data_IF_083291905090
#
_entry.id   IF_083291905090
#
_cell.length_a   1.000
_cell.length_b   1.000
_cell.length_c   1.000
_cell.angle_alpha   90.00
_cell.angle_beta   90.00
_cell.angle_gamma   90.00
#
_symmetry.space_group_name_H-M   'P 1'
#
loop_
_entity.id
_entity.type
_entity.pdbx_description
1 polymer ?
#
# COMPACT_ATOMS: atom_id res chain seq x y z
N UNK A 1 -15.57 -2.54 -21.78
CA UNK A 1 -15.48 -2.38 -19.99
C UNK A 1 -16.82 -2.69 -19.69
N UNK A 2 -16.52 -3.91 -18.96
CA UNK A 2 -17.52 -4.51 -17.49
C UNK A 2 -17.91 -3.83 -16.14
N UNK A 3 -18.76 -2.70 -16.54
CA UNK A 3 -19.27 -2.15 -14.98
C UNK A 3 -20.85 -2.54 -15.02
N UNK A 4 -20.98 -3.43 -15.50
CA UNK A 4 -22.49 -4.18 -15.37
C UNK A 4 -22.62 -5.24 -13.97
N UNK A 5 -21.36 -5.30 -13.80
CA UNK A 5 -21.29 -6.53 -12.79
C UNK A 5 -20.88 -5.89 -11.48
N UNK A 6 -21.18 -4.74 -11.06
CA UNK A 6 -20.07 -4.00 -9.76
C UNK A 6 -21.22 -3.13 -9.36
N UNK A 7 -21.29 -3.50 -7.92
CA UNK A 7 -21.80 -2.61 -6.88
C UNK A 7 -22.27 -1.49 -6.89
N UNK A 8 -22.81 -0.46 -6.95
CA UNK A 8 -23.04 1.14 -6.99
C UNK A 8 -21.52 1.22 -5.69
N UNK A 9 -20.88 2.39 -6.06
CA UNK A 9 -20.22 3.38 -5.52
C UNK A 9 -20.84 3.85 -4.30
N UNK A 10 -21.45 3.97 -3.67
CA UNK A 10 -22.48 4.38 -2.79
C UNK A 10 -22.28 3.37 -1.62
N UNK A 11 -22.45 2.08 -2.29
CA UNK A 11 -22.27 0.87 -1.21
C UNK A 11 -20.83 0.60 -1.16
N UNK A 12 -19.89 0.37 -1.87
CA UNK A 12 -18.68 0.04 -1.80
C UNK A 12 -18.15 0.85 -0.72
N UNK A 13 -18.53 2.60 -0.91
CA UNK A 13 -17.95 3.55 0.02
C UNK A 13 -18.14 3.58 1.66
N UNK A 14 -19.50 2.76 1.55
CA UNK A 14 -19.96 2.78 3.44
C UNK A 14 -19.17 1.55 3.54
N UNK A 15 -19.28 0.25 2.97
CA UNK A 15 -18.65 -0.66 3.63
C UNK A 15 -16.87 -0.22 3.95
N UNK A 16 -16.32 0.85 2.61
CA UNK A 16 -14.90 1.10 2.92
C UNK A 16 -15.25 2.02 3.96
N UNK A 17 -16.02 2.86 4.51
CA UNK A 17 -15.85 3.96 6.11
C UNK A 17 -16.01 2.97 7.11
N UNK A 18 -17.32 1.91 7.03
CA UNK A 18 -17.55 1.29 7.97
C UNK A 18 -16.48 0.37 8.66
N UNK A 19 -15.33 -0.30 7.23
CA UNK A 19 -14.38 -1.42 7.14
C UNK A 19 -13.12 -0.26 8.14
N UNK A 20 -12.89 0.67 8.07
CA UNK A 20 -11.34 1.55 8.48
C UNK A 20 -11.78 2.33 9.53
N UNK A 21 -13.18 2.44 10.21
CA UNK A 21 -14.01 2.95 11.87
C UNK A 21 -13.89 1.33 12.54
N UNK A 22 -14.60 0.51 12.11
CA UNK A 22 -14.38 -0.39 12.67
C UNK A 22 -16.11 -0.12 13.39
N UNK A 23 -16.94 0.70 12.67
CA UNK A 23 -17.68 1.19 13.17
C UNK A 23 -18.99 1.80 12.30
N UNK A 24 -20.24 1.04 12.46
CA UNK A 24 -21.12 1.73 11.04
C UNK A 24 -21.86 3.20 11.83
N UNK A 25 -21.57 3.57 13.01
CA UNK A 25 -21.92 5.29 13.59
C UNK A 25 -20.70 6.03 13.72
N UNK A 26 -19.62 5.46 13.60
CA UNK A 26 -18.64 6.94 13.13
C UNK A 26 -18.42 6.91 11.54
N UNK A 27 -18.47 6.04 10.74
CA UNK A 27 -18.79 6.02 9.37
C UNK A 27 -20.10 6.06 8.62
N UNK A 28 -21.71 6.50 9.31
CA UNK A 28 -22.30 7.64 9.70
C UNK A 28 -21.83 8.60 9.13
N UNK A 29 -21.52 9.25 10.45
CA UNK A 29 -21.20 10.69 10.65
C UNK A 29 -19.69 10.93 9.36
N UNK A 30 -19.14 10.70 9.17
CA UNK A 30 -18.00 10.87 8.06
C UNK A 30 -19.39 10.73 6.98
N UNK A 31 -20.05 10.04 6.53
CA UNK A 31 -20.64 9.76 5.28
C UNK A 31 -22.02 10.73 5.34
N UNK A 32 -22.38 11.71 6.06
CA UNK A 32 -23.38 12.61 6.70
C UNK A 32 -24.55 11.12 6.53
N UNK A 33 -24.52 10.19 6.89
CA UNK A 33 -26.23 9.56 6.67
C UNK A 33 -26.36 8.93 8.31
N UNK A 34 -27.18 8.30 8.56
CA UNK A 34 -27.88 7.65 9.48
C UNK A 34 -26.88 5.83 9.22
N UNK A 35 -26.53 5.56 10.56
CA UNK A 35 -25.41 4.51 10.89
C UNK A 35 -26.77 3.05 10.11
N UNK A 36 -28.48 3.29 10.49
CA UNK A 36 -28.91 2.25 9.71
C UNK A 36 -28.75 2.30 8.51
N UNK A 37 -28.26 3.54 7.80
CA UNK A 37 -28.08 3.39 6.17
C UNK A 37 -26.78 2.88 5.62
N UNK A 38 -25.99 3.03 6.54
CA UNK A 38 -24.61 2.23 6.32
C UNK A 38 -24.41 0.86 6.68
N UNK A 39 -25.36 0.63 7.49
CA UNK A 39 -25.15 -1.10 7.77
C UNK A 39 -26.54 -1.66 6.78
N UNK A 40 -27.89 -1.04 6.09
CA UNK A 40 -28.00 -1.75 4.82
C UNK A 40 -27.08 -1.56 3.62
N UNK A 41 -26.02 -0.40 3.20
CA UNK A 41 -25.73 -0.37 2.55
C UNK A 41 -24.84 -1.34 2.55
N UNK A 42 -23.84 -2.12 3.76
CA UNK A 42 -23.34 -3.08 3.63
C UNK A 42 -23.56 -4.44 3.44
N UNK A 43 -24.99 -4.44 4.15
CA UNK A 43 -26.01 -5.97 3.96
C UNK A 43 -26.20 -5.80 2.36
N UNK A 44 -26.47 -5.06 1.84
CA UNK A 44 -26.47 -4.85 0.13
C UNK A 44 -25.20 -5.23 -0.37
N UNK A 45 -24.48 -5.32 -0.17
CA UNK A 45 -22.54 -5.33 -0.74
C UNK A 45 -22.52 -7.19 -0.57
N UNK A 46 -22.90 -7.35 1.12
CA UNK A 46 -22.64 -8.97 1.31
C UNK A 46 -23.44 -9.39 0.45
N UNK A 47 -24.71 -8.90 0.35
CA UNK A 47 -26.15 -9.84 -0.35
C UNK A 47 -25.78 -9.86 -2.09
N UNK A 48 -24.96 -9.03 -2.46
CA UNK A 48 -24.71 -8.89 -3.93
C UNK A 48 -23.45 -9.85 -4.30
N UNK A 49 -22.01 -9.82 -3.25
CA UNK A 49 -21.51 -10.60 -3.17
C UNK A 49 -21.90 -12.28 -2.64
N UNK A 50 -22.81 -12.41 -2.55
CA UNK A 50 -23.26 -14.00 -1.45
C UNK A 50 -22.20 -14.15 -0.88
N UNK A 51 -21.42 -12.90 0.49
CA UNK A 51 -21.19 -13.24 1.52
C UNK A 51 -20.64 -12.48 2.10
N UNK A 52 -20.40 -12.79 3.41
CA UNK A 52 -19.94 -12.01 4.75
C UNK A 52 -18.80 -11.24 4.41
N UNK A 53 -18.62 -10.21 5.10
CA UNK A 53 -17.83 -9.12 4.55
C UNK A 53 -17.18 -8.59 6.36
N UNK A 54 -18.41 -8.71 7.26
CA UNK A 54 -18.63 -7.92 8.47
C UNK A 54 -18.82 -8.92 9.58
N UNK A 55 -18.14 -9.11 10.36
CA UNK A 55 -18.76 -10.09 11.76
C UNK A 55 -19.19 -9.35 12.80
N UNK A 56 -19.95 -9.40 13.63
CA UNK A 56 -20.14 -8.71 15.42
C UNK A 56 -18.73 -9.03 16.04
N UNK A 57 -18.13 -8.40 16.34
CA UNK A 57 -17.53 -8.26 17.65
C UNK A 57 -17.80 -7.33 19.22
N UNK A 58 -18.22 -8.30 20.23
CA UNK A 58 -18.99 -6.90 21.42
C UNK A 58 -19.67 -5.83 20.98
N UNK A 59 -19.03 -5.21 21.06
CA UNK A 59 -19.77 -3.64 20.80
C UNK A 59 -19.47 -2.82 19.37
N UNK A 60 -18.57 -3.75 18.67
CA UNK A 60 -18.03 -3.54 17.43
C UNK A 60 -17.93 -4.24 16.23
N UNK A 61 -16.85 -3.53 15.28
CA UNK A 61 -17.35 -4.65 14.06
C UNK A 61 -15.94 -4.98 13.51
N UNK A 62 -15.60 -6.38 13.17
CA UNK A 62 -14.62 -6.86 12.69
C UNK A 62 -15.06 -7.39 11.29
N UNK A 63 -13.63 -7.34 10.22
CA UNK A 63 -13.34 -8.04 9.13
C UNK A 63 -13.41 -9.35 9.21
N UNK A 64 -14.15 -9.90 8.02
CA UNK A 64 -13.86 -11.38 7.24
C UNK A 64 -12.30 -10.98 6.75
N UNK A 65 -11.53 -12.22 6.99
CA UNK A 65 -10.48 -12.22 5.27
C UNK A 65 -10.94 -11.09 4.02
N UNK A 66 -12.27 -12.10 3.57
CA UNK A 66 -12.74 -11.35 2.57
C UNK A 66 -12.80 -9.79 2.62
N UNK A 67 -13.79 -9.43 3.45
CA UNK A 67 -13.57 -7.88 4.16
C UNK A 67 -12.44 -7.13 4.13
N UNK A 68 -11.23 -7.67 4.65
CA UNK A 68 -10.26 -7.22 4.95
C UNK A 68 -9.56 -7.03 3.37
N UNK A 69 -9.35 -8.16 2.42
CA UNK A 69 -8.88 -8.13 1.28
C UNK A 69 -9.65 -7.09 0.55
N UNK A 70 -10.79 -6.84 0.89
CA UNK A 70 -11.69 -6.12 -0.53
C UNK A 70 -11.61 -4.55 0.40
N UNK A 71 -11.36 -4.15 1.62
CA UNK A 71 -11.26 -2.90 2.47
C UNK A 71 -9.86 -2.51 2.00
N UNK A 72 -8.89 -3.24 1.49
CA UNK A 72 -7.73 -2.54 1.50
C UNK A 72 -7.66 -2.21 -0.18
N UNK A 73 -8.18 -2.96 -0.91
CA UNK A 73 -8.58 -2.86 -2.37
C UNK A 73 -9.45 -1.34 -2.72
N UNK A 74 -10.42 -1.31 -1.76
CA UNK A 74 -11.23 -0.21 -1.98
C UNK A 74 -10.95 1.12 -1.39
N UNK A 75 -10.48 1.17 -0.22
CA UNK A 75 -9.44 2.53 0.03
C UNK A 75 -8.52 2.95 -1.34
N UNK A 76 -7.64 2.17 -1.72
CA UNK A 76 -6.73 2.65 -2.76
C UNK A 76 -7.71 2.69 -3.73
N UNK A 77 -8.09 1.95 -4.55
CA UNK A 77 -9.24 2.88 -5.45
C UNK A 77 -10.21 3.98 -5.72
N UNK A 78 -11.02 4.23 -3.96
CA UNK A 78 -11.41 5.19 -3.72
C UNK A 78 -10.67 6.74 -3.62
N UNK A 79 -9.42 6.26 -3.27
CA UNK A 79 -8.08 7.68 -2.71
C UNK A 79 -8.09 8.05 -4.52
N UNK A 80 -7.52 6.92 -5.75
CA UNK A 80 -7.14 7.02 -6.84
C UNK A 80 -8.55 7.87 -7.58
N UNK A 81 -9.84 7.38 -7.31
CA UNK A 81 -10.81 8.25 -7.70
C UNK A 81 -10.91 9.79 -7.29
N UNK A 82 -10.83 9.76 -6.38
CA UNK A 82 -10.41 11.33 -5.47
C UNK A 82 -9.58 12.14 -5.88
N UNK A 83 -8.53 11.57 -6.03
CA UNK A 83 -7.49 12.44 -6.87
C UNK A 83 -7.30 12.70 -8.09
N UNK A 84 -7.88 11.95 -9.02
CA UNK A 84 -7.89 12.14 -10.48
C UNK A 84 -9.18 12.96 -10.48
N UNK A 85 -10.47 13.33 -9.89
CA UNK A 85 -11.21 14.49 -9.23
C UNK A 85 -10.44 15.33 -9.14
N UNK A 86 -10.02 15.44 -8.17
CA UNK A 86 -9.46 16.79 -7.82
C UNK A 86 -8.34 17.52 -8.77
N UNK A 87 -7.62 16.58 -9.27
CA UNK A 87 -6.88 17.05 -9.97
C UNK A 87 -7.54 17.89 -12.24
N UNK A 88 -8.50 16.95 -11.96
CA UNK A 88 -9.64 17.98 -13.41
C UNK A 88 -9.96 19.29 -12.57
N UNK A 89 -10.34 19.29 -10.97
CA UNK A 89 -10.63 20.38 -10.61
C UNK A 89 -9.77 21.11 -10.00
N UNK A 90 -8.85 21.64 -10.21
CA UNK A 90 -7.15 21.83 -10.79
C UNK A 90 -7.19 22.49 -8.87
N UNK A 91 -7.38 21.70 -7.87
CA UNK A 91 -7.49 21.98 -6.65
C UNK A 91 -6.23 20.78 -6.36
N UNK A 92 -5.04 20.77 -7.08
CA UNK A 92 -3.97 20.26 -6.71
C UNK A 92 -2.55 20.32 -6.00
N UNK A 93 -2.63 21.96 -5.82
CA UNK A 93 -1.78 22.64 -5.06
C UNK A 93 -2.23 22.06 -3.62
N UNK A 94 -3.01 21.63 -2.81
CA UNK A 94 -2.73 21.13 -1.35
C UNK A 94 -2.84 19.54 -1.39
N UNK A 95 -2.41 18.87 -2.77
CA UNK A 95 -2.70 17.59 -2.73
C UNK A 95 -1.19 16.55 -1.90
N UNK A 96 -1.39 15.75 -1.32
CA UNK A 96 -0.33 14.95 -0.39
C UNK A 96 0.53 14.36 -2.17
N UNK A 97 1.87 14.52 -1.89
CA UNK A 97 2.66 13.82 -2.56
C UNK A 97 2.48 12.27 -2.15
N UNK A 98 1.74 11.53 -3.29
CA UNK A 98 1.91 10.02 -2.50
C UNK A 98 2.75 8.85 -3.61
N UNK A 99 3.89 8.77 -2.35
CA UNK A 99 4.91 8.10 -3.16
C UNK A 99 4.81 6.56 -2.38
N UNK A 100 4.90 5.54 -3.36
CA UNK A 100 5.36 4.07 -3.25
C UNK A 100 6.54 4.04 -3.53
N UNK A 101 7.74 3.26 -2.21
CA UNK A 101 9.03 3.01 -2.01
C UNK A 101 8.66 1.42 -1.51
N UNK A 102 9.90 0.61 -1.86
CA UNK A 102 10.43 -0.13 -0.97
C UNK A 102 10.46 -0.25 0.36
N UNK A 103 9.97 -1.33 1.34
CA UNK A 103 10.45 -1.86 2.95
C UNK A 103 11.53 -0.81 3.00
N UNK A 104 12.65 -1.87 2.36
CA UNK A 104 14.12 -1.53 2.55
C UNK A 104 14.18 -0.56 2.49
N UNK A 105 14.17 0.91 1.18
CA UNK A 105 14.50 1.86 1.47
C UNK A 105 13.70 2.89 1.99
N UNK A 106 12.93 2.60 2.30
CA UNK A 106 11.90 3.60 3.30
C UNK A 106 12.28 3.28 4.96
N UNK A 107 13.06 2.37 5.25
CA UNK A 107 13.36 1.91 6.89
C UNK A 107 14.96 2.48 6.88
N UNK A 108 15.71 1.82 5.74
CA UNK A 108 17.27 2.28 5.62
C UNK A 108 17.87 3.57 5.16
N UNK A 109 17.42 4.25 4.08
CA UNK A 109 17.19 5.71 4.08
C UNK A 109 16.09 6.95 3.90
N UNK A 110 14.97 6.47 3.47
CA UNK A 110 14.09 7.80 3.33
C UNK A 110 13.73 8.82 4.47
N UNK A 111 13.43 7.65 5.75
CA UNK A 111 12.95 8.18 6.57
C UNK A 111 13.75 8.90 7.89
N UNK A 112 14.74 8.42 7.63
CA UNK A 112 15.62 9.53 8.62
C UNK A 112 15.99 10.31 8.22
N UNK A 113 15.66 11.21 6.63
CA UNK A 113 15.89 12.26 6.06
C UNK A 113 14.27 13.10 5.63
N UNK A 114 13.37 12.45 6.19
CA UNK A 114 11.90 12.81 5.69
C UNK A 114 11.74 14.59 6.55
N UNK A 115 12.46 14.25 8.14
CA UNK A 115 12.67 15.52 8.93
C UNK A 115 13.02 16.70 7.58
N UNK A 116 14.39 17.19 7.37
CA UNK A 116 14.94 17.77 7.09
C UNK A 116 13.90 17.39 5.67
N UNK A 117 13.61 17.00 4.72
CA UNK A 117 12.80 17.22 3.57
C UNK A 117 11.76 17.89 3.97
N UNK A 118 10.81 18.03 4.79
CA UNK A 118 9.75 18.79 5.34
C UNK A 118 10.06 19.87 5.79
N UNK A 119 11.22 20.59 6.48
CA UNK A 119 11.86 21.51 6.75
C UNK A 119 12.22 22.50 5.77
N UNK A 120 12.43 21.85 4.79
CA UNK A 120 12.84 22.76 3.21
C UNK A 120 11.86 22.71 2.60
N UNK A 121 10.57 21.90 2.50
CA UNK A 121 9.44 21.74 1.61
C UNK A 121 7.96 21.67 2.36
N UNK A 122 8.01 23.03 3.45
CA UNK A 122 6.73 22.72 4.58
C UNK A 122 5.09 22.70 3.68
N UNK A 123 5.25 22.90 2.17
CA UNK A 123 3.92 23.07 1.20
C UNK A 123 3.88 21.67 0.97
N UNK A 124 4.53 20.72 1.37
CA UNK A 124 4.61 19.25 0.11
C UNK A 124 3.95 18.18 1.33
N UNK A 125 2.70 17.89 1.84
CA UNK A 125 2.33 16.92 2.33
C UNK A 125 2.47 15.75 1.70
N UNK A 126 3.45 14.77 2.41
CA UNK A 126 3.98 13.50 1.78
C UNK A 126 3.18 12.64 2.28
N UNK A 127 2.89 11.30 1.44
CA UNK A 127 2.40 10.78 1.61
C UNK A 127 3.13 9.06 1.33
N UNK A 128 3.85 8.78 1.91
CA UNK A 128 4.51 7.17 1.76
C UNK A 128 3.87 5.91 1.87
N UNK A 129 3.84 5.14 1.21
CA UNK A 129 3.29 3.66 0.73
C UNK A 129 4.52 3.08 0.83
N UNK A 130 4.74 2.10 1.78
CA UNK A 130 6.29 1.01 2.09
C UNK A 130 5.36 -0.57 1.10
N UNK A 131 5.81 -0.76 -0.03
CA UNK A 131 5.42 -2.08 -0.53
C UNK A 131 6.59 -2.61 -1.42
N UNK A 132 6.82 -4.22 -1.28
CA UNK A 132 7.38 -4.88 -2.30
C UNK A 132 6.89 -4.82 -3.67
N UNK A 133 5.40 -4.66 -3.68
CA UNK A 133 5.13 -4.92 -5.06
C UNK A 133 5.57 -3.61 -6.00
N UNK A 134 5.67 -3.56 -7.42
CA UNK A 134 5.31 -2.74 -8.27
C UNK A 134 4.26 -2.25 -8.40
N UNK A 135 4.18 -0.74 -7.80
CA UNK A 135 2.74 -0.30 -8.26
C UNK A 135 2.49 0.62 -9.75
N UNK A 136 1.37 0.22 -10.02
CA UNK A 136 1.17 1.54 -11.45
C UNK A 136 0.58 2.46 -10.88
N UNK A 137 1.22 3.29 -11.43
CA UNK A 137 1.18 4.71 -10.81
C UNK A 137 -0.14 5.50 -11.22
N UNK A 138 -0.74 4.82 -12.42
CA UNK A 138 -2.43 5.46 -12.68
C UNK A 138 -3.40 4.82 -12.52
N UNK A 139 -2.94 3.48 -12.16
CA UNK A 139 -3.98 2.16 -11.72
C UNK A 139 -4.40 2.65 -9.83
N UNK A 140 -2.72 2.43 -9.27
CA UNK A 140 -2.46 2.72 -7.77
C UNK A 140 -2.48 4.26 -7.07
N UNK A 141 -2.46 5.15 -8.18
CA UNK A 141 -2.71 6.36 -7.74
C UNK A 141 -1.19 7.09 -7.02
N UNK A 142 -0.38 6.55 -7.61
CA UNK A 142 1.02 6.99 -6.74
C UNK A 142 1.04 8.42 -7.93
N UNK A 143 1.75 9.40 -7.40
CA UNK A 143 2.91 10.32 -7.97
C UNK A 143 4.25 9.79 -8.62
N UNK A 144 4.94 9.48 -7.58
CA UNK A 144 6.29 8.65 -7.82
C UNK A 144 5.98 7.09 -7.33
N UNK A 145 7.16 6.38 -7.88
CA UNK A 145 7.54 4.90 -7.45
C UNK A 145 9.17 4.84 -7.17
N UNK A 146 9.33 5.08 -5.88
CA UNK A 146 11.04 4.05 -5.66
C UNK A 146 11.73 2.87 -5.61
N UNK A 147 12.00 2.03 -6.89
CA UNK A 147 11.71 0.77 -7.02
C UNK A 147 13.55 0.27 -7.23
N UNK A 148 13.74 -0.89 -6.35
CA UNK A 148 14.77 -1.08 -6.96
C UNK A 148 14.93 -2.34 -8.37
N UNK A 149 15.97 -2.09 -9.06
CA UNK A 149 15.52 -2.93 -10.19
C UNK A 149 16.03 -2.56 -11.51
N UNK A 150 16.31 -3.07 -12.76
CA UNK A 150 16.80 -2.50 -13.42
C UNK A 150 15.94 -1.78 -14.56
N UNK A 151 15.05 -0.46 -13.68
CA UNK A 151 14.39 0.63 -14.61
C UNK A 151 13.36 0.01 -15.84
N UNK A 152 13.19 -1.31 -15.82
CA UNK A 152 11.90 -1.67 -17.35
C UNK A 152 10.62 -2.26 -16.47
N UNK A 153 9.88 -0.59 -16.19
CA UNK A 153 8.61 -0.99 -15.96
C UNK A 153 7.48 -0.10 -16.84
N UNK A 154 6.57 -1.00 -17.19
CA UNK A 154 5.52 -0.57 -18.18
C UNK A 154 4.52 0.55 -17.71
N UNK A 155 4.68 1.31 -18.71
CA UNK A 155 3.85 2.85 -18.71
C UNK A 155 4.32 3.56 -17.91
N UNK A 156 5.67 3.75 -17.58
CA UNK A 156 6.31 4.99 -16.72
C UNK A 156 7.77 5.28 -17.30
N UNK A 157 8.19 6.52 -16.65
CA UNK A 157 9.61 6.99 -17.18
C UNK A 157 10.46 6.65 -15.98
N UNK A 158 11.96 5.76 -16.37
CA UNK A 158 12.37 5.41 -14.98
C UNK A 158 13.71 6.14 -14.64
N UNK A 159 14.33 6.45 -14.12
CA UNK A 159 15.23 7.53 -13.75
C UNK A 159 16.65 6.25 -12.93
N UNK A 160 17.30 6.30 -12.64
CA UNK A 160 18.42 5.50 -12.07
C UNK A 160 18.59 6.60 -11.10
N UNK A 161 18.20 6.47 -9.56
CA UNK A 161 18.54 7.47 -8.34
C UNK A 161 19.94 7.15 -7.81
N UNK A 162 20.24 5.88 -7.70
CA UNK A 162 21.76 5.23 -7.26
C UNK A 162 21.76 3.83 -7.24
N UNK A 163 23.56 3.25 -7.32
CA UNK A 163 23.47 2.29 -7.03
C UNK A 163 23.54 1.59 -5.70
N UNK A 164 22.58 0.74 -5.53
CA UNK A 164 23.34 0.27 -3.75
C UNK A 164 24.18 -1.64 -4.13
N UNK A 165 24.96 -1.48 -3.41
CA UNK A 165 25.82 -2.64 -3.09
C UNK A 165 25.35 -3.81 -2.00
N UNK A 166 24.97 -4.94 -2.32
CA UNK A 166 24.65 -6.06 -1.20
C UNK A 166 25.87 -6.71 -0.66
N UNK A 167 26.44 -6.85 0.41
CA UNK A 167 26.70 -7.56 1.68
C UNK A 167 26.10 -8.80 2.21
N UNK A 168 26.98 -9.84 1.66
CA UNK A 168 26.63 -10.84 2.81
C UNK A 168 27.22 -10.85 4.27
N UNK A 169 26.54 -10.81 5.09
CA UNK A 169 26.89 -10.84 6.71
C UNK A 169 27.10 -12.31 7.28
N UNK A 170 27.69 -12.91 7.82
CA UNK A 170 27.78 -14.08 8.93
C UNK A 170 28.08 -13.52 9.73
N UNK A 171 27.56 -14.50 11.07
CA UNK A 171 28.25 -14.41 12.13
C UNK A 171 29.69 -14.94 12.42
N UNK A 172 30.65 -13.91 12.96
CA UNK A 172 31.90 -14.72 12.82
C UNK A 172 32.86 -16.05 13.08
N UNK A 173 31.38 -17.04 14.14
CA UNK A 173 31.86 -18.05 14.63
C UNK A 173 31.25 -19.22 13.59
N UNK A 174 30.52 -18.91 11.88
CA UNK A 174 30.03 -19.58 11.25
C UNK A 174 31.30 -19.61 9.98
N UNK A 175 32.00 -18.64 9.74
CA UNK A 175 33.30 -18.13 9.09
C UNK A 175 34.36 -18.63 9.67
N UNK A 176 34.46 -18.52 10.79
CA UNK A 176 35.48 -18.65 11.58
C UNK A 176 36.59 -20.22 11.31
N UNK A 177 37.74 -20.14 10.61
CA UNK A 177 38.44 -21.47 10.11
C UNK A 177 38.10 -21.79 8.59
N UNK A 178 37.35 -21.13 7.80
CA UNK A 178 36.93 -21.65 6.51
C UNK A 178 37.32 -20.93 5.87
N UNK A 179 37.81 -20.79 4.67
CA UNK A 179 38.25 -20.07 3.65
C UNK A 179 37.11 -19.97 2.37
N UNK A 180 36.98 -18.55 2.24
CA UNK A 180 35.84 -18.47 1.15
C UNK A 180 36.35 -17.46 0.25
N UNK A 181 36.65 -17.93 -0.90
CA UNK A 181 37.33 -17.35 -2.04
C UNK A 181 36.65 -17.11 -3.11
N UNK A 182 35.21 -17.48 -3.32
CA UNK A 182 34.59 -17.37 -4.47
C UNK A 182 33.24 -17.62 -3.85
N UNK A 183 32.17 -17.07 -4.78
CA UNK A 183 30.87 -17.46 -4.18
C UNK A 183 30.13 -18.71 -4.20
N UNK A 184 30.50 -19.61 -4.65
CA UNK A 184 30.14 -21.15 -4.64
C UNK A 184 30.30 -21.64 -3.71
N UNK A 185 31.81 -21.02 -2.82
CA UNK A 185 31.85 -21.41 -1.20
C UNK A 185 31.06 -21.50 -0.48
N UNK A 186 29.84 -20.48 -1.10
CA UNK A 186 29.12 -20.29 0.27
C UNK A 186 27.91 -20.72 0.16
N UNK A 187 27.41 -21.96 -0.94
CA UNK A 187 26.52 -22.57 -0.99
C UNK A 187 26.46 -23.55 0.28
N UNK A 188 27.56 -23.91 0.68
CA UNK A 188 27.28 -24.38 1.92
C UNK A 188 27.12 -24.51 3.62
N UNK A 189 26.59 -22.92 3.12
CA UNK A 189 26.14 -22.65 4.40
C UNK A 189 24.57 -22.72 4.94
N UNK A 190 24.33 -22.65 6.15
CA UNK A 190 23.27 -22.30 6.42
C UNK A 190 22.68 -20.76 5.87
N UNK A 191 21.78 -20.13 4.52
CA UNK A 191 21.12 -18.85 4.47
C UNK A 191 19.85 -18.68 5.52
N UNK A 192 19.69 -17.63 5.74
CA UNK A 192 18.74 -16.63 5.71
C UNK A 192 18.73 -15.58 4.71
N UNK A 193 17.24 -15.88 4.16
CA UNK A 193 16.58 -15.29 3.27
C UNK A 193 15.30 -14.50 3.64
N UNK A 194 14.96 -13.45 3.48
CA UNK A 194 14.10 -12.65 3.53
C UNK A 194 13.30 -12.08 2.76
N UNK A 195 12.35 -13.11 2.22
CA UNK A 195 11.72 -12.99 1.49
C UNK A 195 9.97 -12.59 0.84
N UNK A 196 10.02 -12.25 2.10
CA UNK A 196 8.95 -10.97 2.42
C UNK A 196 9.20 -9.54 1.77
N UNK A 197 10.64 -9.03 1.94
CA UNK A 197 10.94 -7.75 1.92
C UNK A 197 11.93 -7.80 0.32
N UNK A 198 12.24 -8.86 -0.21
CA UNK A 198 12.93 -8.80 -1.17
C UNK A 198 12.56 -8.32 -2.56
N UNK A 199 13.50 -7.37 -2.66
CA UNK A 199 13.14 -6.08 -4.11
C UNK A 199 13.48 -7.21 -5.88
N UNK A 200 14.64 -8.36 -5.24
CA UNK A 200 14.51 -9.02 -6.43
C UNK A 200 13.13 -9.73 -7.21
N UNK A 201 12.53 -10.24 -6.77
CA UNK A 201 11.48 -11.02 -7.64
C UNK A 201 10.37 -9.89 -9.23
N UNK A 202 11.37 -8.74 -8.81
CA UNK A 202 11.13 -7.41 -10.12
C UNK A 202 12.33 -7.75 -11.38
#
# INVERSE_FOLDING_TARGET
MGWEGLPSLSVLRAFEAAARHGSFSAAGRELNVTHAAVAQQVRRLEEHLGMSLIYREGRGICLTPEGAELSASLSESLENIRSSVMSVLGRDRDRALHVSVTPAFASGWLVSRLGEFRDENPDIELKLHASPKVADLKRDGFDLTIRFGKGVWPGVESELLFKSKYVMVAAPGLVEGRKISRPADLLDYPWLQDLGADEFLI
#
